data_IF_800471009187
#
_entry.id   IF_800471009187
#
_cell.length_a   1.000
_cell.length_b   1.000
_cell.length_c   1.000
_cell.angle_alpha   90.00
_cell.angle_beta   90.00
_cell.angle_gamma   90.00
#
_symmetry.space_group_name_H-M   'P 1'
#
loop_
_entity.id
_entity.type
_entity.pdbx_description
1 polymer ?
#
# COMPACT_ATOMS: atom_id res chain seq x y z
N UNK A 1 3.07 0.56 -8.86
CA UNK A 1 3.90 1.81 -8.71
C UNK A 1 3.63 2.56 -9.41
N UNK A 2 2.82 2.90 -10.43
CA UNK A 2 2.21 3.69 -10.99
C UNK A 2 1.55 4.63 -10.29
N UNK A 3 0.04 3.82 -10.09
CA UNK A 3 -1.15 4.31 -9.35
C UNK A 3 -0.95 5.06 -8.12
N UNK A 4 0.59 4.34 -7.01
CA UNK A 4 0.84 4.63 -5.96
C UNK A 4 1.32 6.13 -5.96
N UNK A 5 2.35 6.30 -6.73
CA UNK A 5 2.23 7.78 -7.42
C UNK A 5 1.97 8.67 -7.54
N UNK A 6 1.05 8.13 -8.58
CA UNK A 6 -0.01 9.27 -8.99
C UNK A 6 -0.51 9.57 -7.78
N UNK A 7 -1.13 9.00 -6.49
CA UNK A 7 -2.10 9.19 -5.42
C UNK A 7 -1.40 9.96 -4.64
N UNK A 8 0.20 10.20 -4.66
CA UNK A 8 0.97 10.51 -3.62
C UNK A 8 1.47 9.69 -2.61
N UNK A 9 1.16 8.36 -2.97
CA UNK A 9 1.46 7.26 -1.51
C UNK A 9 2.91 6.50 -2.01
N UNK A 10 3.56 6.66 -2.75
CA UNK A 10 4.58 5.92 -3.07
C UNK A 10 5.56 6.95 -3.91
N UNK A 11 6.84 7.48 -3.43
CA UNK A 11 7.79 8.64 -3.24
C UNK A 11 8.91 7.76 -4.53
N UNK A 12 9.49 8.57 -5.23
CA UNK A 12 10.39 8.33 -6.51
C UNK A 12 11.77 7.39 -5.50
N UNK A 13 11.67 7.77 -4.76
CA UNK A 13 12.74 6.56 -3.79
C UNK A 13 12.33 5.46 -3.86
N UNK A 14 10.91 5.07 -3.80
CA UNK A 14 10.39 3.99 -3.60
C UNK A 14 10.21 2.74 -5.08
N UNK A 15 10.53 3.90 -6.09
CA UNK A 15 10.35 3.45 -7.52
C UNK A 15 12.01 3.09 -7.91
N UNK A 16 12.95 3.75 -7.86
CA UNK A 16 14.37 3.67 -7.25
C UNK A 16 14.78 2.77 -6.95
N UNK A 17 14.15 1.90 -5.79
CA UNK A 17 14.01 0.68 -4.91
C UNK A 17 14.19 -0.21 -5.95
N UNK A 18 12.55 -0.46 -6.49
CA UNK A 18 12.32 -1.59 -7.23
C UNK A 18 12.84 -1.56 -8.27
N UNK A 19 13.16 -0.62 -8.99
CA UNK A 19 14.46 -1.19 -10.26
C UNK A 19 15.55 -1.50 -9.56
N UNK A 20 16.45 -1.25 -8.78
CA UNK A 20 17.60 -1.67 -8.40
C UNK A 20 17.42 -3.48 -8.13
N UNK A 21 16.44 -3.35 -7.18
CA UNK A 21 15.65 -5.13 -6.87
C UNK A 21 15.19 -5.53 -8.39
N UNK A 22 15.11 -5.03 -9.56
CA UNK A 22 14.60 -5.68 -11.28
C UNK A 22 16.61 -6.21 -11.50
N UNK A 23 16.88 -5.16 -11.65
CA UNK A 23 18.48 -5.41 -11.91
C UNK A 23 19.21 -6.57 -10.98
N UNK A 24 19.01 -6.81 -9.91
CA UNK A 24 19.63 -7.62 -9.01
C UNK A 24 18.99 -8.97 -9.28
N UNK A 25 17.70 -9.09 -9.70
CA UNK A 25 17.14 -10.02 -10.33
C UNK A 25 17.54 -10.48 -11.91
N UNK A 26 18.32 -9.82 -12.43
CA UNK A 26 18.83 -10.04 -14.19
C UNK A 26 17.93 -9.56 -14.75
N UNK A 27 16.70 -8.57 -14.68
CA UNK A 27 16.09 -7.55 -15.34
C UNK A 27 17.05 -6.40 -15.72
N UNK A 28 17.67 -6.41 -17.20
CA UNK A 28 18.39 -5.08 -17.53
C UNK A 28 17.99 -4.72 -19.01
N UNK A 29 16.63 -4.75 -18.88
CA UNK A 29 15.80 -3.61 -19.65
C UNK A 29 16.14 -1.93 -19.47
N UNK A 30 16.28 -1.17 -20.96
CA UNK A 30 17.04 -0.13 -20.84
C UNK A 30 16.17 1.11 -19.64
N UNK A 31 14.82 0.70 -19.71
CA UNK A 31 13.89 1.59 -18.82
C UNK A 31 14.28 1.37 -17.15
N UNK A 32 14.39 -0.29 -16.98
CA UNK A 32 14.70 0.37 -15.36
C UNK A 32 15.87 0.67 -15.09
N UNK A 33 16.93 0.20 -16.18
CA UNK A 33 18.09 0.91 -15.75
C UNK A 33 18.18 2.59 -15.54
N UNK A 34 17.41 2.81 -16.46
CA UNK A 34 16.63 4.40 -16.19
C UNK A 34 16.20 4.65 -14.97
N UNK A 35 15.14 4.03 -14.38
CA UNK A 35 14.44 4.33 -13.50
C UNK A 35 15.38 3.72 -12.64
N UNK A 36 16.47 3.09 -12.52
CA UNK A 36 17.48 2.72 -10.95
C UNK A 36 18.33 3.54 -11.20
N UNK A 37 18.54 5.13 -12.48
CA UNK A 37 19.33 5.83 -12.18
C UNK A 37 18.72 7.26 -11.44
N UNK A 38 17.47 7.78 -11.35
CA UNK A 38 16.76 8.30 -10.49
C UNK A 38 17.18 9.51 -11.03
N UNK A 39 17.25 9.70 -12.21
CA UNK A 39 17.74 10.86 -12.73
C UNK A 39 16.83 11.74 -13.33
N UNK A 40 15.26 11.60 -13.96
CA UNK A 40 14.76 11.97 -14.05
C UNK A 40 13.51 12.71 -13.51
N UNK A 41 12.47 14.07 -13.20
CA UNK A 41 11.63 13.79 -12.66
C UNK A 41 10.60 13.27 -12.70
N UNK A 42 9.74 13.08 -11.71
CA UNK A 42 8.40 12.56 -11.24
C UNK A 42 7.63 11.87 -12.48
N UNK A 43 7.23 12.94 -13.25
CA UNK A 43 6.80 13.16 -14.97
C UNK A 43 7.58 11.79 -15.93
N UNK A 44 8.46 12.19 -16.03
CA UNK A 44 9.33 11.54 -16.92
C UNK A 44 9.73 10.17 -16.25
N UNK A 45 10.03 9.64 -14.99
CA UNK A 45 9.76 8.37 -14.05
C UNK A 45 8.10 7.78 -14.29
N UNK A 46 6.97 8.19 -14.22
CA UNK A 46 5.96 7.64 -14.12
C UNK A 46 5.98 7.46 -15.96
N UNK A 47 6.23 8.40 -16.83
CA UNK A 47 6.08 7.85 -18.68
C UNK A 47 6.67 6.58 -18.32
N UNK A 48 7.98 6.33 -18.17
CA UNK A 48 8.50 5.33 -18.50
C UNK A 48 8.01 3.69 -17.80
N UNK A 49 7.72 4.11 -16.78
CA UNK A 49 6.44 3.27 -15.53
C UNK A 49 5.16 2.95 -16.26
N UNK A 50 4.80 3.82 -16.77
CA UNK A 50 3.24 3.33 -17.98
C UNK A 50 3.85 2.90 -19.02
N UNK A 51 4.55 2.95 -19.73
CA UNK A 51 5.18 2.04 -20.67
C UNK A 51 5.63 0.55 -20.09
N UNK A 52 6.27 0.63 -19.44
CA UNK A 52 6.51 -0.79 -18.72
C UNK A 52 4.94 -1.80 -18.57
N UNK A 53 4.10 -0.77 -17.84
CA UNK A 53 3.06 -1.64 -17.12
C UNK A 53 2.22 -2.20 -18.29
N UNK A 54 2.15 -1.47 -19.32
CA UNK A 54 1.38 -1.62 -20.62
C UNK A 54 2.05 -2.58 -20.99
N UNK A 55 3.01 -2.93 -21.43
CA UNK A 55 3.85 -4.10 -21.75
C UNK A 55 3.72 -5.25 -21.46
N UNK A 56 3.92 -5.38 -19.83
CA UNK A 56 3.46 -6.84 -18.92
C UNK A 56 2.10 -7.06 -18.83
N UNK A 57 0.65 -6.37 -19.51
CA UNK A 57 -0.65 -6.69 -19.47
C UNK A 57 -1.33 -6.42 -17.61
N UNK A 58 -0.96 -5.39 -16.85
CA UNK A 58 -1.28 -5.53 -16.04
C UNK A 58 -2.53 -5.55 -15.50
N UNK A 59 -3.43 -6.03 -15.11
CA UNK A 59 -4.68 -6.19 -14.70
C UNK A 59 -5.11 -5.01 -13.78
N UNK A 60 -5.86 -3.89 -13.88
CA UNK A 60 -5.72 -2.45 -12.95
C UNK A 60 -6.22 -2.98 -11.59
N UNK A 61 -7.07 -4.06 -11.66
CA UNK A 61 -8.04 -4.44 -10.03
C UNK A 61 -6.72 -4.78 -9.58
N UNK A 62 -5.85 -5.79 -9.50
CA UNK A 62 -4.88 -6.62 -9.16
C UNK A 62 -3.41 -5.59 -8.77
N UNK A 63 -3.52 -4.58 -9.52
CA UNK A 63 -2.83 -3.44 -9.22
C UNK A 63 -3.23 -2.83 -8.18
N UNK A 64 -4.53 -2.27 -7.87
CA UNK A 64 -4.95 -2.05 -6.82
C UNK A 64 -4.47 -2.73 -5.52
N UNK A 65 -5.15 -3.75 -5.81
CA UNK A 65 -4.75 -5.01 -4.73
C UNK A 65 -3.42 -4.79 -4.25
N UNK A 66 -2.81 -5.27 -4.79
CA UNK A 66 -1.27 -4.98 -4.84
C UNK A 66 -0.75 -3.69 -3.79
N UNK A 67 -1.24 -2.46 -4.00
CA UNK A 67 -1.41 -1.26 -3.72
C UNK A 67 -1.83 -1.08 -2.19
N UNK A 68 -2.96 -1.60 -2.07
CA UNK A 68 -3.14 -1.65 -1.05
C UNK A 68 -2.66 -2.89 0.11
N UNK A 69 -2.25 -3.63 -0.55
CA UNK A 69 -0.99 -4.71 0.04
C UNK A 69 0.26 -3.85 1.14
N UNK A 70 0.56 -3.31 -0.04
CA UNK A 70 2.03 -2.67 -0.18
C UNK A 70 1.32 -1.49 1.31
N UNK A 71 0.86 -0.50 0.92
CA UNK A 71 0.62 0.48 2.19
C UNK A 71 0.12 0.05 3.27
N UNK A 72 -1.32 -1.24 3.51
CA UNK A 72 -1.22 -1.50 4.85
C UNK A 72 -0.04 -2.58 5.49
N UNK A 73 1.03 -2.92 4.81
CA UNK A 73 1.90 -3.52 4.99
C UNK A 73 2.76 -2.65 5.77
N UNK A 74 3.52 -1.66 4.96
CA UNK A 74 4.01 -0.55 5.39
C UNK A 74 3.78 0.18 6.69
N UNK A 75 2.27 0.31 6.88
CA UNK A 75 1.63 0.98 8.11
C UNK A 75 2.09 0.14 9.35
N UNK A 76 1.74 -1.18 9.38
CA UNK A 76 1.44 -2.35 10.38
C UNK A 76 3.48 -2.19 10.42
N UNK A 77 3.97 -2.12 10.52
CA UNK A 77 5.45 -2.07 10.53
C UNK A 77 5.82 -1.27 11.41
N UNK A 78 5.30 0.07 11.20
CA UNK A 78 5.58 1.30 11.82
C UNK A 78 5.40 0.88 13.53
N UNK A 79 6.33 2.05 14.61
CA UNK A 79 6.01 1.81 15.84
C UNK A 79 4.40 2.91 16.47
N UNK A 80 4.00 2.73 16.82
CA UNK A 80 2.76 3.95 17.09
C UNK A 80 3.46 4.21 18.56
N UNK A 81 3.20 5.53 19.14
CA UNK A 81 3.55 6.33 20.52
C UNK A 81 2.52 5.74 21.38
N UNK A 82 1.11 5.87 20.74
CA UNK A 82 -0.10 5.51 21.74
C UNK A 82 -1.06 4.52 20.96
N UNK A 83 -1.61 3.69 21.69
CA UNK A 83 -2.82 2.98 21.15
C UNK A 83 -3.58 4.23 20.45
N UNK A 84 -4.02 5.74 20.49
CA UNK A 84 -4.71 6.58 20.11
C UNK A 84 -4.06 6.56 18.91
N UNK A 85 -2.91 7.10 18.52
CA UNK A 85 -2.20 7.22 17.42
C UNK A 85 -2.27 6.47 16.53
N UNK A 86 -2.45 4.66 17.14
CA UNK A 86 -2.68 3.60 16.14
C UNK A 86 -3.77 3.51 16.11
N UNK A 87 -4.78 3.89 16.51
CA UNK A 87 -5.89 4.05 15.77
C UNK A 87 -6.69 4.76 14.79
N UNK A 88 -6.38 6.06 15.03
CA UNK A 88 -5.84 6.99 13.99
C UNK A 88 -5.34 7.13 12.62
N UNK A 89 -4.16 6.53 12.94
CA UNK A 89 -3.51 6.28 11.59
C UNK A 89 -4.17 4.54 10.69
N UNK A 90 -4.44 3.96 11.74
CA UNK A 90 -5.47 2.91 10.57
C UNK A 90 -6.62 3.32 10.28
N UNK A 91 -7.20 4.31 10.93
CA UNK A 91 -8.26 4.99 10.34
C UNK A 91 -8.00 6.05 9.06
N UNK A 92 -7.03 6.57 9.01
CA UNK A 92 -6.45 7.73 8.00
C UNK A 92 -6.06 6.48 7.24
N UNK A 93 -5.39 5.69 7.11
CA UNK A 93 -4.90 4.81 6.13
C UNK A 93 -6.23 4.41 5.09
N UNK A 94 -7.01 3.78 6.01
CA UNK A 94 -8.29 3.15 5.40
C UNK A 94 -9.25 4.13 4.51
N UNK A 95 -9.11 5.61 5.47
CA UNK A 95 -9.73 6.46 4.64
C UNK A 95 -8.91 6.86 3.10
N UNK A 96 -7.93 6.52 3.18
CA UNK A 96 -7.06 6.78 1.91
C UNK A 96 -7.27 5.81 1.21
N UNK A 97 -7.11 4.45 1.14
CA UNK A 97 -7.39 3.22 0.72
C UNK A 97 -9.20 3.74 0.38
N UNK A 98 -10.45 4.40 0.37
CA UNK A 98 -11.28 4.51 -0.32
C UNK A 98 -12.41 4.10 0.97
N UNK A 99 -12.02 3.11 1.93
CA UNK A 99 -13.21 2.59 2.79
C UNK A 99 -13.41 1.50 1.76
N UNK A 100 -12.88 0.30 1.43
CA UNK A 100 -13.36 -0.83 0.50
C UNK A 100 -14.37 -1.57 1.76
N UNK A 101 -15.42 -2.29 1.35
CA UNK A 101 -16.45 -2.95 1.98
C UNK A 101 -15.38 -3.96 3.05
N UNK A 102 -14.46 -4.81 1.99
CA UNK A 102 -13.88 -5.61 2.88
C UNK A 102 -12.29 -5.41 4.13
N UNK A 103 -12.29 -3.56 4.35
CA UNK A 103 -11.68 -3.35 5.43
C UNK A 103 -11.83 -4.04 6.49
N UNK A 104 -10.92 -4.34 7.28
CA UNK A 104 -11.17 -5.02 8.37
C UNK A 104 -11.10 -3.70 9.66
N UNK A 105 -11.34 -2.84 9.30
CA UNK A 105 -11.37 -1.54 10.04
C UNK A 105 -12.56 -1.11 10.54
N UNK A 106 -13.14 -0.76 11.63
CA UNK A 106 -14.21 -0.05 11.97
C UNK A 106 -14.07 1.45 12.49
N UNK A 107 -14.23 2.26 11.41
CA UNK A 107 -14.08 4.08 12.01
C UNK A 107 -14.83 4.77 13.07
N UNK A 108 -14.72 4.96 13.93
CA UNK A 108 -14.94 5.40 15.28
C UNK A 108 -16.30 6.21 14.70
N UNK A 109 -17.46 6.57 14.89
CA UNK A 109 -18.26 7.59 14.83
C UNK A 109 -18.53 7.57 12.57
N UNK A 110 -18.43 6.69 12.25
CA UNK A 110 -18.47 6.32 10.88
C UNK A 110 -19.75 4.90 10.78
N UNK A 111 -20.82 5.17 10.70
CA UNK A 111 -22.21 4.31 10.54
C UNK A 111 -22.20 3.73 11.75
N UNK A 112 -22.07 4.47 12.65
CA UNK A 112 -21.94 3.61 14.36
C UNK A 112 -22.22 5.04 15.41
N UNK A 113 -22.45 4.43 16.25
CA UNK A 113 -22.48 5.26 17.65
C UNK A 113 -21.68 4.75 18.81
N UNK A 114 -20.34 4.21 18.80
CA UNK A 114 -19.60 3.70 19.19
C UNK A 114 -18.69 5.11 20.16
N UNK A 115 -18.77 4.60 21.69
CA UNK A 115 -18.11 5.78 22.68
C UNK A 115 -16.49 5.83 22.16
N UNK A 116 -16.16 7.09 22.11
CA UNK A 116 -14.62 7.46 21.19
C UNK A 116 -13.74 6.85 22.81
N UNK A 117 -14.25 6.92 24.64
CA UNK A 117 -13.44 6.06 25.16
C UNK A 117 -13.30 4.42 25.21
N UNK A 118 -14.17 3.96 24.47
CA UNK A 118 -14.89 2.50 24.17
C UNK A 118 -13.71 2.27 23.46
N UNK A 119 -14.00 2.95 22.24
CA UNK A 119 -12.84 2.80 20.83
C UNK A 119 -11.22 3.20 21.66
N UNK A 120 -11.04 4.43 21.87
CA UNK A 120 -9.52 4.22 22.07
C UNK A 120 -8.76 3.73 23.38
N UNK A 121 -8.57 2.49 23.09
CA UNK A 121 -8.35 1.43 23.96
C UNK A 121 -7.14 1.15 23.68
N UNK A 122 -6.31 0.62 24.40
CA UNK A 122 -5.45 -0.55 23.86
C UNK A 122 -6.13 -1.84 23.49
N UNK A 123 -6.74 -2.61 23.96
CA UNK A 123 -7.20 -3.75 23.95
C UNK A 123 -8.11 -3.85 22.58
N UNK A 124 -8.76 -2.19 21.99
CA UNK A 124 -9.38 -2.47 20.76
C UNK A 124 -8.25 -2.04 19.31
N UNK A 125 -7.33 -1.45 20.23
CA UNK A 125 -6.19 -0.71 18.72
C UNK A 125 -5.56 -2.65 18.76
N UNK A 126 -5.06 -3.35 19.45
CA UNK A 126 -4.47 -4.67 19.55
C UNK A 126 -5.24 -5.68 18.56
N UNK A 127 -6.64 -5.76 18.90
CA UNK A 127 -7.99 -6.23 17.91
C UNK A 127 -7.80 -6.00 16.60
N UNK A 128 -7.80 -4.44 16.14
CA UNK A 128 -7.71 -3.82 15.27
C UNK A 128 -6.76 -4.32 14.05
N UNK A 129 -5.50 -4.15 15.00
CA UNK A 129 -4.04 -4.41 14.44
C UNK A 129 -3.79 -6.08 14.34
N UNK A 130 -4.53 -6.77 14.56
CA UNK A 130 -4.49 -8.45 14.02
C UNK A 130 -5.24 -8.31 13.22
N UNK A 131 -6.29 -7.79 13.23
CA UNK A 131 -7.49 -7.77 11.92
C UNK A 131 -7.02 -7.73 10.69
N UNK A 132 -5.87 -6.61 10.89
CA UNK A 132 -5.53 -5.57 9.50
C UNK A 132 -4.11 -7.08 9.29
N UNK A 133 -3.59 -7.35 9.95
CA UNK A 133 -2.53 -8.37 9.30
C UNK A 133 -3.18 -9.66 9.18
N UNK A 134 -4.53 -10.20 9.40
CA UNK A 134 -5.10 -10.78 8.94
C UNK A 134 -5.63 -10.98 6.95
N UNK A 135 -6.06 -9.52 7.15
CA UNK A 135 -6.15 -9.28 5.96
C UNK A 135 -5.39 -9.05 5.20
N UNK A 136 -3.95 -8.73 5.40
CA UNK A 136 -3.02 -8.65 4.41
C UNK A 136 -2.68 -10.18 4.56
N UNK A 137 -2.59 -10.85 5.07
CA UNK A 137 -2.00 -12.52 4.72
C UNK A 137 -3.09 -12.79 3.53
N UNK A 138 -4.59 -12.43 4.23
CA UNK A 138 -5.21 -12.88 2.77
C UNK A 138 -5.26 -12.24 1.22
N UNK A 139 -4.80 -11.03 1.38
CA UNK A 139 -4.37 -10.29 0.03
C UNK A 139 -3.44 -10.69 -0.63
N UNK A 140 -2.28 -10.86 0.65
CA UNK A 140 -1.04 -11.50 -0.63
C UNK A 140 -1.00 -12.75 -0.83
N UNK A 141 -1.47 -13.65 -0.30
CA UNK A 141 -2.45 -15.20 -0.81
C UNK A 141 -2.90 -14.79 -1.91
N UNK A 142 -3.93 -14.09 -1.57
CA UNK A 142 -4.97 -13.24 -3.15
C UNK A 142 -4.02 -13.03 -4.36
N UNK A 143 -3.07 -12.32 -4.45
CA UNK A 143 -2.66 -11.74 -4.75
C UNK A 143 -1.34 -12.89 -5.74
N UNK A 144 -0.89 -13.38 -5.16
CA UNK A 144 0.36 -15.06 -5.53
C UNK A 144 -0.62 -15.69 -6.25
N UNK A 145 -1.89 -16.10 -6.02
CA UNK A 145 -2.59 -17.15 -6.97
C UNK A 145 -3.04 -16.74 -8.07
N UNK A 146 -2.90 -15.26 -7.95
CA UNK A 146 -3.93 -14.54 -9.44
C UNK A 146 -2.38 -14.03 -10.22
N UNK A 147 -1.20 -13.76 -9.89
CA UNK A 147 0.12 -13.11 -10.79
C UNK A 147 0.19 -14.08 -12.10
N UNK A 148 -0.59 -14.86 -12.07
CA UNK A 148 -0.40 -15.66 -12.98
C UNK A 148 0.01 -15.64 -14.70
#
# INVERSE_FOLDING_TARGET
LCKGILKKQLAVEDVVEYAIEQLEKGNDRMEICELAGGDGDANDLLDIMYDLADEENSQDELEDRKLRAVLVSKYLKQKNSSCIDGLMGLTDLWIELGCPSDSPHIIQGKDNKINPIEYYTDDNYNYFFEKNKMWLKNEIDFILEHQK
#
